data_IF_581200548437
#
_entry.id   IF_581200548437
#
_cell.length_a   1.000
_cell.length_b   1.000
_cell.length_c   1.000
_cell.angle_alpha   90.00
_cell.angle_beta   90.00
_cell.angle_gamma   90.00
#
_symmetry.space_group_name_H-M   'P 1'
#
loop_
_entity.id
_entity.type
_entity.pdbx_description
1 polymer ?
#
# COMPACT_ATOMS: atom_id res chain seq x y z
N UNK A 1 -12.48 -31.59 20.45
CA UNK A 1 -11.95 -31.88 19.44
C UNK A 1 -12.56 -31.96 17.81
N UNK A 2 -12.82 -30.44 17.26
CA UNK A 2 -13.85 -30.53 16.39
C UNK A 2 -12.45 -30.44 15.23
N UNK A 3 -12.32 -31.35 13.81
CA UNK A 3 -11.49 -31.28 12.86
C UNK A 3 -11.87 -30.35 12.02
N UNK A 4 -11.21 -29.30 11.69
CA UNK A 4 -11.39 -28.13 11.19
C UNK A 4 -10.87 -27.97 10.25
N UNK A 5 -11.42 -28.75 8.68
CA UNK A 5 -11.25 -29.07 7.38
C UNK A 5 -11.28 -27.73 6.79
N UNK A 6 -10.33 -27.02 6.74
CA UNK A 6 -9.15 -26.14 5.42
C UNK A 6 -9.54 -26.07 4.13
N UNK A 7 -10.35 -25.86 3.37
CA UNK A 7 -10.75 -26.21 1.75
C UNK A 7 -9.58 -25.98 1.49
N UNK A 8 -8.64 -26.61 0.62
CA UNK A 8 -7.52 -26.68 0.00
C UNK A 8 -7.52 -25.87 -1.58
N UNK A 9 -7.44 -24.61 -0.86
CA UNK A 9 -6.93 -24.06 -2.33
C UNK A 9 -5.50 -24.17 -2.37
N UNK A 10 -4.53 -25.62 -2.72
CA UNK A 10 -3.49 -25.82 -3.38
C UNK A 10 -3.20 -24.93 -4.48
N UNK A 11 -2.72 -24.00 -4.65
CA UNK A 11 -1.82 -23.13 -5.54
C UNK A 11 -0.27 -23.99 -5.62
N UNK A 12 -0.59 -24.92 -7.16
CA UNK A 12 0.60 -25.36 -7.78
C UNK A 12 1.22 -24.50 -7.09
N UNK A 13 2.15 -25.14 -6.33
CA UNK A 13 3.71 -24.71 -5.99
C UNK A 13 4.91 -25.30 -7.49
N UNK A 14 4.93 -24.78 -8.81
CA UNK A 14 5.15 -25.74 -9.86
C UNK A 14 6.70 -26.12 -9.15
N UNK A 15 6.43 -27.29 -8.72
CA UNK A 15 7.30 -28.15 -8.26
C UNK A 15 8.72 -28.60 -8.99
N UNK A 16 8.18 -28.31 -10.96
CA UNK A 16 8.73 -28.96 -12.16
C UNK A 16 10.20 -28.11 -11.60
N UNK A 17 11.36 -29.05 -11.17
CA UNK A 17 12.67 -28.58 -11.43
C UNK A 17 12.77 -28.19 -13.28
N UNK A 18 13.32 -27.10 -13.49
CA UNK A 18 13.08 -26.46 -14.92
C UNK A 18 13.94 -27.86 -15.95
N UNK A 19 13.94 -28.21 -17.17
CA UNK A 19 14.62 -29.03 -17.88
C UNK A 19 16.13 -28.42 -18.02
N UNK A 20 16.93 -29.20 -18.03
CA UNK A 20 18.21 -27.97 -17.98
C UNK A 20 18.93 -27.31 -18.73
N UNK A 21 17.84 -27.10 -19.65
CA UNK A 21 18.22 -25.85 -20.72
C UNK A 21 16.90 -24.65 -20.59
N UNK A 22 15.77 -25.25 -19.68
CA UNK A 22 15.29 -24.01 -19.14
C UNK A 22 15.75 -22.70 -18.57
N UNK A 23 15.63 -21.39 -18.80
CA UNK A 23 16.17 -20.36 -18.16
C UNK A 23 15.35 -20.33 -17.01
N UNK A 24 16.55 -20.19 -15.86
CA UNK A 24 15.84 -19.70 -14.24
C UNK A 24 15.14 -18.11 -14.41
N UNK A 25 16.26 -17.81 -14.84
CA UNK A 25 15.79 -16.26 -14.75
C UNK A 25 15.70 -15.84 -16.60
N UNK A 26 14.28 -14.87 -16.94
CA UNK A 26 14.21 -13.86 -18.08
C UNK A 26 14.32 -12.69 -17.33
N UNK A 27 15.59 -12.28 -18.14
CA UNK A 27 15.68 -10.59 -17.40
C UNK A 27 15.38 -9.64 -18.86
N UNK A 28 14.70 -8.64 -18.69
CA UNK A 28 13.55 -8.33 -19.70
C UNK A 28 14.69 -6.66 -19.60
N UNK A 29 14.76 -6.04 -21.21
CA UNK A 29 15.17 -4.96 -20.83
C UNK A 29 14.22 -4.22 -21.92
N UNK A 30 13.15 -3.76 -21.70
CA UNK A 30 12.25 -2.91 -22.61
C UNK A 30 13.38 -1.59 -23.25
N UNK A 31 13.07 -1.11 -24.30
CA UNK A 31 13.46 -0.55 -24.86
C UNK A 31 12.43 0.24 -26.00
N UNK A 32 12.83 1.81 -26.30
CA UNK A 32 12.13 2.66 -27.10
C UNK A 32 13.21 3.57 -27.80
N UNK A 33 13.54 3.41 -28.55
CA UNK A 33 14.13 4.42 -29.41
C UNK A 33 15.82 4.80 -28.86
N UNK A 34 15.94 3.60 -28.58
CA UNK A 34 17.43 3.07 -27.51
C UNK A 34 18.70 2.79 -28.71
N UNK A 35 18.94 3.16 -29.60
CA UNK A 35 20.05 2.86 -30.76
C UNK A 35 20.91 2.47 -30.18
N UNK A 36 21.86 3.84 -29.55
CA UNK A 36 23.31 4.01 -28.95
C UNK A 36 23.35 3.21 -27.57
N UNK A 37 22.20 2.81 -26.92
CA UNK A 37 22.59 2.85 -25.52
C UNK A 37 22.24 1.20 -25.30
N UNK A 38 21.76 0.66 -25.92
CA UNK A 38 21.34 -0.75 -26.37
C UNK A 38 22.33 -2.12 -26.21
N UNK A 39 23.20 -2.00 -27.42
CA UNK A 39 24.40 -2.99 -27.31
C UNK A 39 25.40 -2.38 -26.12
N UNK A 40 26.01 -1.68 -25.05
CA UNK A 40 26.76 -1.36 -24.23
C UNK A 40 25.95 -2.18 -23.15
N UNK A 41 24.89 -1.64 -22.84
CA UNK A 41 24.08 -2.53 -21.92
C UNK A 41 23.79 -3.53 -21.95
N UNK A 42 23.25 -4.63 -22.93
CA UNK A 42 23.71 -5.99 -23.10
C UNK A 42 24.35 -6.49 -22.92
N UNK A 43 25.28 -5.85 -23.57
CA UNK A 43 26.90 -6.73 -23.72
C UNK A 43 27.00 -6.94 -22.04
N UNK A 44 27.20 -5.51 -21.62
CA UNK A 44 27.60 -5.34 -19.80
C UNK A 44 26.51 -6.68 -19.11
N UNK A 45 25.49 -6.19 -19.18
CA UNK A 45 24.72 -7.60 -18.82
C UNK A 45 24.88 -8.96 -18.80
N UNK A 46 24.93 -9.08 -20.05
CA UNK A 46 25.27 -10.55 -20.48
C UNK A 46 26.48 -11.24 -20.01
N UNK A 47 27.46 -10.44 -19.86
CA UNK A 47 29.20 -10.28 -19.18
C UNK A 47 28.86 -10.64 -17.87
N UNK A 48 27.93 -9.82 -17.08
CA UNK A 48 27.91 -9.77 -15.63
C UNK A 48 26.80 -11.32 -15.22
N UNK A 49 25.97 -11.10 -15.65
CA UNK A 49 25.16 -12.30 -16.02
C UNK A 49 26.11 -13.98 -15.85
N UNK A 50 26.78 -13.85 -16.92
CA UNK A 50 27.53 -15.16 -17.17
C UNK A 50 28.72 -15.23 -16.55
N UNK A 51 29.51 -13.83 -15.21
CA UNK A 51 30.27 -13.98 -14.65
C UNK A 51 29.89 -14.61 -13.31
N UNK A 52 28.45 -14.03 -12.99
CA UNK A 52 28.56 -13.87 -11.71
C UNK A 52 27.09 -15.03 -11.28
N UNK A 53 25.88 -15.29 -12.11
CA UNK A 53 25.05 -15.54 -11.96
C UNK A 53 24.53 -17.34 -12.51
N UNK A 54 24.45 -17.81 -10.97
CA UNK A 54 24.73 -19.11 -11.17
C UNK A 54 23.65 -20.16 -12.03
N UNK A 55 23.04 -19.62 -12.18
CA UNK A 55 21.49 -20.27 -13.10
C UNK A 55 21.59 -20.27 -14.69
N UNK A 56 21.03 -20.71 -15.14
CA UNK A 56 20.55 -20.53 -17.05
C UNK A 56 20.07 -19.01 -16.58
N UNK A 57 20.09 -18.31 -18.03
CA UNK A 57 19.33 -17.16 -18.07
C UNK A 57 19.09 -17.01 -19.23
N UNK A 58 18.22 -15.68 -19.22
CA UNK A 58 17.77 -14.90 -20.84
C UNK A 58 17.94 -13.77 -20.64
N UNK A 59 18.17 -13.06 -21.37
CA UNK A 59 17.78 -11.55 -21.49
C UNK A 59 16.94 -11.14 -23.22
N UNK A 60 15.87 -10.63 -22.57
CA UNK A 60 14.73 -10.72 -23.63
C UNK A 60 15.02 -8.72 -24.03
N UNK A 61 15.38 -8.46 -24.93
CA UNK A 61 15.11 -6.91 -25.45
C UNK A 61 13.76 -6.89 -25.91
N UNK A 62 12.62 -6.64 -24.99
CA UNK A 62 11.29 -5.79 -25.43
C UNK A 62 11.34 -4.81 -26.25
N UNK A 63 11.57 -4.34 -27.37
CA UNK A 63 11.23 -3.45 -28.30
C UNK A 63 9.90 -2.79 -28.35
N UNK A 64 9.64 -1.67 -27.67
CA UNK A 64 8.61 -0.75 -27.78
C UNK A 64 7.87 0.06 -28.76
N UNK A 65 7.99 -0.44 -29.86
CA UNK A 65 7.27 0.26 -31.42
C UNK A 65 8.55 0.81 -31.42
N UNK A 66 10.13 0.81 -31.37
CA UNK A 66 10.85 2.04 -31.58
C UNK A 66 10.81 2.15 -33.36
N UNK A 67 11.12 3.62 -33.75
CA UNK A 67 11.05 3.94 -35.12
C UNK A 67 12.49 4.28 -35.75
N UNK A 68 13.71 3.80 -34.74
CA UNK A 68 15.43 3.88 -35.11
C UNK A 68 16.05 2.61 -35.31
N UNK A 69 17.04 2.79 -35.30
CA UNK A 69 17.81 1.46 -35.90
C UNK A 69 17.93 0.55 -34.33
N UNK A 70 17.24 0.60 -33.53
CA UNK A 70 17.23 -0.22 -31.92
C UNK A 70 16.85 -1.71 -32.47
N UNK A 71 15.74 -2.46 -33.53
CA UNK A 71 15.51 -3.44 -33.26
C UNK A 71 16.47 -3.83 -34.22
N UNK A 72 17.18 -3.46 -34.74
CA UNK A 72 18.39 -3.91 -35.77
C UNK A 72 19.12 -4.36 -34.90
N UNK A 73 19.81 -3.65 -34.42
CA UNK A 73 20.85 -3.83 -33.20
C UNK A 73 20.55 -4.68 -31.84
N UNK A 74 19.17 -4.86 -32.01
CA UNK A 74 18.61 -6.07 -31.04
C UNK A 74 18.94 -7.49 -31.52
N UNK A 75 18.23 -7.39 -32.50
CA UNK A 75 18.35 -8.83 -33.53
C UNK A 75 20.23 -9.00 -34.50
N UNK A 76 20.92 -7.87 -34.30
CA UNK A 76 22.95 -8.40 -34.53
C UNK A 76 23.43 -8.72 -32.83
N UNK A 77 22.64 -8.31 -31.75
CA UNK A 77 23.27 -8.81 -30.29
C UNK A 77 22.55 -10.40 -30.27
N UNK A 78 21.68 -10.22 -30.62
CA UNK A 78 21.04 -12.12 -30.75
C UNK A 78 21.82 -13.40 -31.53
N UNK A 79 22.73 -12.76 -32.70
CA UNK A 79 23.31 -13.20 -33.21
C UNK A 79 24.28 -13.37 -32.87
N UNK A 80 24.97 -12.26 -31.86
CA UNK A 80 26.75 -12.80 -31.39
C UNK A 80 26.40 -13.39 -30.12
N UNK A 81 25.24 -13.12 -29.24
CA UNK A 81 25.43 -13.32 -28.16
C UNK A 81 24.10 -14.96 -27.83
N UNK A 82 24.67 -15.69 -26.89
CA UNK A 82 24.06 -16.96 -26.33
C UNK A 82 22.80 -15.93 -25.52
N UNK A 83 21.76 -16.68 -25.42
CA UNK A 83 20.94 -16.41 -24.34
C UNK A 83 19.86 -14.99 -24.24
N UNK A 84 20.23 -14.33 -25.63
CA UNK A 84 19.76 -13.23 -26.06
C UNK A 84 18.08 -13.27 -27.03
N UNK A 85 17.13 -12.88 -26.68
CA UNK A 85 15.80 -12.67 -27.28
C UNK A 85 15.15 -11.56 -27.40
N UNK A 86 14.87 -11.68 -28.73
CA UNK A 86 14.38 -10.08 -28.80
C UNK A 86 12.63 -10.13 -28.84
N UNK A 87 11.80 -9.16 -28.64
CA UNK A 87 10.19 -9.67 -28.67
C UNK A 87 10.15 -8.02 -29.09
N UNK A 88 9.22 -7.28 -30.43
CA UNK A 88 8.95 -6.38 -30.75
C UNK A 88 7.65 -6.63 -30.65
N UNK A 89 6.97 -5.27 -30.21
CA UNK A 89 5.53 -4.94 -29.76
C UNK A 89 5.31 -3.55 -30.54
N UNK A 90 4.45 -3.56 -31.74
CA UNK A 90 4.08 -2.48 -32.57
C UNK A 90 4.14 -1.04 -31.85
N UNK A 91 2.85 -1.34 -30.74
CA UNK A 91 2.30 -0.44 -30.51
C UNK A 91 3.15 0.23 -29.20
N UNK A 92 3.56 1.26 -28.91
CA UNK A 92 3.89 1.99 -27.56
C UNK A 92 3.14 1.45 -26.22
N UNK A 93 3.85 1.84 -25.60
CA UNK A 93 3.77 1.24 -24.09
C UNK A 93 4.88 0.42 -23.60
N UNK A 94 5.39 1.05 -22.13
CA UNK A 94 6.43 -0.13 -21.11
C UNK A 94 5.62 -0.82 -21.02
N UNK A 95 4.44 -0.83 -20.11
CA UNK A 95 3.78 -2.26 -19.88
C UNK A 95 3.60 -3.28 -20.63
N UNK A 96 2.97 -2.50 -22.12
CA UNK A 96 3.35 -3.32 -23.00
C UNK A 96 3.94 -4.51 -23.31
N UNK A 97 5.55 -3.88 -23.22
CA UNK A 97 6.60 -4.88 -23.84
C UNK A 97 6.55 -5.86 -22.89
N UNK A 98 6.18 -4.94 -21.50
CA UNK A 98 7.01 -6.04 -20.81
C UNK A 98 5.77 -6.74 -20.22
N UNK A 99 4.92 -6.76 -20.37
CA UNK A 99 3.25 -7.89 -20.30
C UNK A 99 3.82 -8.81 -21.11
N UNK A 100 4.01 -8.45 -22.61
CA UNK A 100 4.27 -9.42 -23.59
C UNK A 100 5.34 -9.95 -23.33
N UNK A 101 6.50 -9.79 -22.99
CA UNK A 101 7.88 -10.29 -22.64
C UNK A 101 7.90 -11.17 -21.92
N UNK A 102 7.09 -10.69 -20.41
CA UNK A 102 6.85 -11.68 -19.57
C UNK A 102 5.70 -12.86 -19.32
N UNK A 103 4.69 -12.73 -20.28
CA UNK A 103 3.28 -13.48 -20.72
C UNK A 103 3.86 -14.66 -21.72
N UNK A 104 4.98 -14.42 -22.49
CA UNK A 104 6.14 -15.05 -23.51
C UNK A 104 6.83 -16.22 -22.87
N UNK A 105 7.43 -15.62 -21.64
CA UNK A 105 8.74 -16.28 -21.03
C UNK A 105 8.18 -17.49 -20.40
N UNK A 106 9.05 -18.57 -20.66
CA UNK A 106 8.57 -20.06 -19.47
C UNK A 106 9.90 -20.06 -18.34
N UNK A 107 10.06 -19.21 -18.21
CA UNK A 107 11.42 -18.95 -16.63
C UNK A 107 10.79 -18.65 -15.53
N UNK A 108 11.43 -19.49 -14.34
CA UNK A 108 10.80 -19.38 -12.81
C UNK A 108 11.18 -17.69 -12.58
N UNK A 109 11.53 -16.88 -13.36
CA UNK A 109 11.82 -15.44 -12.33
C UNK A 109 11.95 -14.70 -13.82
N UNK A 110 10.81 -13.87 -13.64
CA UNK A 110 11.13 -12.78 -14.67
C UNK A 110 11.66 -11.19 -13.81
N UNK A 111 12.15 -10.84 -14.51
CA UNK A 111 13.11 -9.55 -13.96
C UNK A 111 12.71 -8.73 -15.19
N UNK A 112 13.04 -6.96 -14.95
CA UNK A 112 13.19 -6.39 -15.98
C UNK A 112 14.33 -5.23 -14.89
N UNK A 113 15.02 -4.66 -15.93
CA UNK A 113 16.07 -3.23 -15.75
C UNK A 113 15.81 -2.72 -16.66
N UNK A 114 16.35 -1.17 -16.81
CA UNK A 114 15.93 -0.34 -17.58
C UNK A 114 17.17 -0.35 -18.24
N UNK A 115 17.74 0.38 -19.41
CA UNK A 115 18.57 0.43 -20.56
C UNK A 115 19.49 0.98 -20.09
N UNK A 116 19.32 1.95 -19.22
CA UNK A 116 20.56 3.10 -18.97
C UNK A 116 21.57 2.46 -17.91
N UNK A 117 21.24 0.90 -17.17
CA UNK A 117 21.92 0.25 -16.40
C UNK A 117 22.08 1.80 -14.98
N UNK A 118 21.11 2.12 -14.54
CA UNK A 118 21.55 3.29 -13.59
C UNK A 118 21.57 2.57 -12.53
N UNK A 119 20.69 1.13 -12.13
CA UNK A 119 20.66 0.62 -11.04
C UNK A 119 22.02 -0.43 -11.02
N UNK A 120 23.06 -0.62 -9.56
CA UNK A 120 23.97 -1.55 -9.94
C UNK A 120 23.22 -2.80 -9.63
N UNK A 121 24.21 -3.70 -11.09
CA UNK A 121 23.98 -5.22 -11.20
C UNK A 121 24.56 -5.95 -10.07
N UNK A 122 25.24 -5.85 -9.31
CA UNK A 122 25.27 -6.20 -7.69
C UNK A 122 23.65 -6.27 -7.15
N UNK A 123 22.96 -5.57 -7.27
CA UNK A 123 21.81 -6.08 -6.78
C UNK A 123 20.59 -7.16 -7.28
N UNK A 124 21.13 -7.89 -8.58
CA UNK A 124 20.34 -8.65 -9.68
C UNK A 124 20.19 -9.83 -8.24
N UNK A 125 21.19 -10.55 -7.97
CA UNK A 125 20.92 -11.79 -6.91
C UNK A 125 20.59 -11.75 -5.60
N UNK A 126 20.87 -10.46 -5.09
CA UNK A 126 19.81 -10.05 -4.21
C UNK A 126 18.14 -9.89 -4.55
N UNK A 127 17.65 -9.83 -5.30
CA UNK A 127 16.42 -9.39 -6.35
C UNK A 127 15.44 -10.49 -6.39
N UNK A 128 16.67 -11.71 -7.29
CA UNK A 128 16.26 -12.86 -7.77
C UNK A 128 16.09 -13.60 -6.67
N UNK A 129 16.82 -13.98 -5.74
CA UNK A 129 17.55 -15.09 -4.59
C UNK A 129 16.15 -15.35 -3.40
N UNK A 130 15.33 -14.18 -3.36
CA UNK A 130 13.86 -13.99 -2.47
C UNK A 130 13.00 -14.84 -2.89
N UNK A 131 12.95 -14.79 -4.14
CA UNK A 131 11.97 -15.28 -5.01
C UNK A 131 12.07 -16.94 -5.52
N UNK A 132 13.56 -17.03 -6.11
CA UNK A 132 13.88 -18.71 -6.39
C UNK A 132 13.81 -19.28 -5.08
N UNK A 133 13.68 -18.82 -3.66
CA UNK A 133 13.76 -19.85 -2.61
C UNK A 133 12.21 -19.86 -1.83
N UNK A 134 11.01 -18.88 -2.84
CA UNK A 134 9.83 -18.75 -2.10
C UNK A 134 9.66 -18.07 -1.19
N UNK A 135 10.45 -17.11 -0.81
CA UNK A 135 10.74 -16.25 0.50
C UNK A 135 9.54 -15.08 0.46
N UNK A 136 9.73 -14.85 -1.13
CA UNK A 136 8.76 -13.43 -1.51
C UNK A 136 8.61 -14.07 -2.66
N UNK A 137 7.61 -13.46 -2.99
CA UNK A 137 6.49 -13.08 -4.47
C UNK A 137 6.78 -12.33 -5.58
N UNK A 138 7.07 -11.12 -4.98
CA UNK A 138 7.47 -9.93 -5.77
C UNK A 138 9.09 -9.65 -4.82
N UNK A 139 9.69 -8.84 -6.05
CA UNK A 139 10.95 -8.26 -5.65
C UNK A 139 11.32 -6.89 -5.85
N UNK A 140 11.51 -5.94 -5.95
CA UNK A 140 11.78 -4.13 -5.81
C UNK A 140 13.04 -3.80 -5.56
N UNK A 141 13.62 -3.36 -6.76
CA UNK A 141 14.83 -2.12 -6.17
C UNK A 141 14.42 -1.08 -5.20
N UNK A 142 14.62 -0.29 -4.26
CA UNK A 142 14.27 0.79 -3.47
C UNK A 142 15.41 1.74 -3.23
N UNK A 143 15.27 2.84 -4.16
CA UNK A 143 15.80 4.34 -3.75
C UNK A 143 16.06 5.04 -2.32
N UNK A 144 14.92 4.40 -1.45
CA UNK A 144 14.44 4.94 -0.57
C UNK A 144 14.47 4.86 0.77
N UNK A 145 15.18 3.60 0.85
CA UNK A 145 15.93 2.75 2.50
C UNK A 145 17.33 3.33 2.64
N UNK A 146 17.13 3.22 3.55
CA UNK A 146 18.70 3.85 4.17
C UNK A 146 20.24 3.08 3.96
N UNK A 147 19.73 1.74 3.37
CA UNK A 147 21.05 0.67 2.65
C UNK A 147 21.17 1.43 1.31
N UNK A 148 20.86 2.04 0.80
CA UNK A 148 20.78 2.79 -0.80
C UNK A 148 21.45 3.65 -0.84
N UNK A 149 22.27 3.76 -2.14
CA UNK A 149 23.08 5.09 -2.47
C UNK A 149 22.72 5.70 -3.47
N UNK A 150 22.44 6.76 -3.20
CA UNK A 150 21.51 7.53 -4.30
C UNK A 150 22.44 9.01 -4.69
N UNK A 151 22.88 9.40 -5.72
CA UNK A 151 23.12 10.32 -6.40
C UNK A 151 22.42 10.97 -7.23
N UNK A 152 21.42 11.78 -7.08
CA UNK A 152 20.33 12.07 -8.18
C UNK A 152 19.93 14.06 -7.63
N UNK A 153 19.73 14.52 -8.53
CA UNK A 153 18.25 16.32 -8.27
C UNK A 153 17.53 16.15 -7.62
N UNK A 154 17.92 17.04 -6.62
CA UNK A 154 17.08 17.60 -5.63
C UNK A 154 15.30 17.71 -6.43
N UNK A 155 15.18 18.08 -7.63
CA UNK A 155 13.92 18.04 -7.79
C UNK A 155 13.04 16.43 -8.42
N UNK A 156 14.13 15.72 -9.06
CA UNK A 156 13.61 14.41 -9.13
C UNK A 156 13.40 13.59 -7.61
N UNK A 157 14.19 13.91 -6.55
CA UNK A 157 14.19 13.55 -5.05
C UNK A 157 12.73 14.14 -4.78
N UNK A 158 12.21 14.89 -4.83
CA UNK A 158 11.35 16.05 -3.99
C UNK A 158 9.74 15.03 -5.02
N UNK A 159 9.68 14.82 -6.37
CA UNK A 159 9.03 14.34 -7.07
C UNK A 159 8.74 12.89 -6.70
N UNK A 160 10.26 11.91 -6.51
CA UNK A 160 9.76 10.54 -6.06
C UNK A 160 8.63 10.40 -4.76
N UNK A 161 9.18 11.65 -3.91
CA UNK A 161 9.22 11.02 -2.50
C UNK A 161 7.69 11.64 -2.59
N UNK A 162 7.09 12.71 -2.93
CA UNK A 162 5.65 13.18 -3.11
C UNK A 162 4.96 12.05 -3.71
N UNK A 163 5.36 11.01 -4.79
CA UNK A 163 4.79 10.46 -5.18
C UNK A 163 4.14 8.89 -4.65
N UNK A 164 5.41 8.53 -3.75
CA UNK A 164 5.34 7.16 -2.79
C UNK A 164 4.44 8.04 -1.75
N UNK A 165 4.17 9.21 -1.20
CA UNK A 165 3.61 9.86 -0.16
C UNK A 165 1.73 9.69 -0.59
N UNK A 166 1.70 9.79 -2.13
CA UNK A 166 0.47 9.70 -2.76
C UNK A 166 -0.04 8.46 -2.88
N UNK A 167 0.62 7.10 -3.04
CA UNK A 167 0.46 6.53 -2.52
C UNK A 167 0.19 5.24 -1.89
N UNK A 168 0.98 5.57 -0.52
CA UNK A 168 1.05 5.56 0.94
C UNK A 168 -0.54 5.72 1.61
N UNK A 169 -0.77 7.11 1.35
CA UNK A 169 -1.88 7.79 1.51
C UNK A 169 -3.33 7.83 0.66
N UNK A 170 -3.06 7.47 -0.32
CA UNK A 170 -4.12 7.00 -1.11
C UNK A 170 -4.55 5.54 -1.42
N UNK A 171 -3.89 4.61 -1.75
CA UNK A 171 -4.06 3.41 -1.63
C UNK A 171 -3.25 2.32 -0.84
N UNK A 172 -2.78 2.68 0.83
CA UNK A 172 -1.87 2.14 1.32
C UNK A 172 -0.98 1.72 1.44
N UNK A 173 -0.34 2.00 0.21
CA UNK A 173 1.10 0.73 -0.10
C UNK A 173 1.91 0.69 1.35
N UNK A 174 2.23 -0.07 0.98
CA UNK A 174 3.74 -0.68 2.46
C UNK A 174 5.13 -0.29 1.61
N UNK A 175 4.98 -0.95 0.86
CA UNK A 175 6.45 -0.55 -0.09
C UNK A 175 6.66 0.92 -0.23
N UNK A 176 8.06 1.10 0.10
CA UNK A 176 8.72 2.49 -0.49
C UNK A 176 8.76 2.81 -1.04
N UNK A 177 9.04 2.24 -2.86
CA UNK A 177 9.84 2.80 -3.78
C UNK A 177 8.76 2.01 -5.07
N UNK A 178 7.66 2.58 -6.07
CA UNK A 178 7.25 1.83 -6.54
C UNK A 178 8.13 1.95 -8.45
N UNK A 179 8.68 3.42 -8.56
CA UNK A 179 9.37 3.92 -9.31
C UNK A 179 10.61 3.16 -9.81
N UNK A 180 11.42 2.65 -8.88
CA UNK A 180 12.31 2.02 -9.44
C UNK A 180 11.96 0.89 -10.30
N UNK A 181 12.82 1.16 -11.44
CA UNK A 181 13.07 0.09 -13.01
C UNK A 181 13.68 -0.88 -12.64
N UNK A 182 13.86 -1.52 -11.62
CA UNK A 182 14.65 -2.59 -11.10
C UNK A 182 13.01 -3.73 -10.57
N UNK A 183 12.58 -4.53 -11.37
CA UNK A 183 11.83 -5.43 -10.38
C UNK A 183 11.78 -6.99 -11.46
N UNK A 184 11.71 -7.93 -10.02
CA UNK A 184 11.11 -9.49 -10.37
C UNK A 184 9.96 -10.02 -9.62
N UNK A 185 9.70 -10.72 -10.76
CA UNK A 185 8.13 -12.03 -10.02
C UNK A 185 8.26 -13.03 -10.15
N UNK A 186 7.55 -13.82 -9.54
CA UNK A 186 7.95 -15.26 -9.93
C UNK A 186 6.44 -15.79 -11.21
N UNK A 187 7.22 -16.19 -12.03
CA UNK A 187 6.46 -16.63 -13.10
C UNK A 187 4.95 -17.46 -12.63
N UNK A 188 4.86 -18.13 -12.14
CA UNK A 188 3.48 -17.82 -11.43
C UNK A 188 2.58 -17.44 -10.89
N UNK A 189 3.44 -16.24 -9.94
CA UNK A 189 2.11 -14.58 -9.51
C UNK A 189 2.08 -14.13 -10.69
N UNK A 190 3.26 -13.54 -11.81
CA UNK A 190 2.96 -12.97 -12.85
C UNK A 190 1.76 -13.87 -13.30
N UNK A 191 1.75 -14.99 -13.91
CA UNK A 191 0.19 -15.57 -14.92
C UNK A 191 -1.08 -14.93 -14.10
N UNK A 192 -1.05 -14.89 -12.41
CA UNK A 192 -1.96 -14.37 -11.72
C UNK A 192 -2.45 -12.84 -11.79
N UNK A 193 -1.61 -12.33 -11.77
CA UNK A 193 -1.15 -10.77 -11.65
C UNK A 193 -1.77 -9.98 -13.03
N UNK A 194 -0.49 -10.27 -14.10
CA UNK A 194 -0.45 -9.40 -15.31
C UNK A 194 -1.75 -9.26 -16.21
N UNK A 195 -3.10 -10.66 -16.13
CA UNK A 195 -4.00 -9.86 -16.70
C UNK A 195 -5.00 -9.25 -16.02
N UNK A 196 -4.89 -8.90 -14.36
CA UNK A 196 -5.68 -7.56 -13.81
C UNK A 196 -4.92 -6.50 -14.36
N UNK A 197 -4.03 -6.27 -14.43
CA UNK A 197 -2.92 -4.81 -15.02
C UNK A 197 -3.98 -4.14 -16.21
N UNK A 198 -4.45 -2.76 -16.20
CA UNK A 198 -5.15 -2.53 -17.30
C UNK A 198 -4.51 -1.59 -17.74
N UNK A 199 -2.97 -0.69 -17.11
CA UNK A 199 -1.96 -0.16 -17.88
C UNK A 199 -1.21 -0.25 -18.64
N UNK A 200 -0.82 0.40 -19.82
CA UNK A 200 0.39 -0.14 -20.47
C UNK A 200 1.55 0.71 -20.73
N UNK A 201 1.44 1.83 -19.80
CA UNK A 201 2.25 2.87 -19.73
C UNK A 201 3.32 2.31 -18.84
N UNK A 202 3.75 3.96 -18.03
CA UNK A 202 4.50 3.64 -16.99
C UNK A 202 3.79 3.58 -15.91
N UNK A 203 2.67 3.45 -15.55
CA UNK A 203 2.01 3.54 -14.59
C UNK A 203 2.06 1.49 -13.83
N UNK A 204 2.32 0.95 -15.37
CA UNK A 204 2.42 -0.50 -15.07
C UNK A 204 2.78 -1.15 -13.65
N UNK A 205 4.23 -0.58 -13.54
CA UNK A 205 4.30 -1.07 -11.99
C UNK A 205 3.89 -1.00 -10.88
N UNK A 206 3.17 0.42 -10.83
CA UNK A 206 2.99 0.83 -9.45
C UNK A 206 1.61 0.42 -9.44
N UNK A 207 0.98 -0.17 -10.78
CA UNK A 207 -0.62 -0.99 -10.75
C UNK A 207 -0.03 -2.38 -10.12
N UNK A 208 0.97 -3.19 -10.98
CA UNK A 208 1.53 -4.67 -10.57
C UNK A 208 2.03 -4.41 -8.94
N UNK A 209 2.24 -3.56 -8.45
CA UNK A 209 2.78 -4.01 -6.88
C UNK A 209 1.51 -3.35 -6.08
N UNK A 210 0.90 -2.51 -6.54
CA UNK A 210 -0.99 -2.13 -5.13
C UNK A 210 -1.83 -3.82 -5.26
N UNK A 211 -1.71 -3.83 -6.61
CA UNK A 211 -2.55 -5.39 -6.62
C UNK A 211 -1.68 -6.35 -6.37
N UNK A 212 -0.22 -6.91 -6.25
CA UNK A 212 0.25 -8.11 -5.39
C UNK A 212 0.00 -7.60 -3.75
N UNK A 213 0.36 -6.64 -3.21
CA UNK A 213 -0.15 -5.80 -2.13
C UNK A 213 -1.38 -6.64 -1.33
N UNK A 214 -2.23 -5.81 -2.75
CA UNK A 214 -3.52 -6.32 -2.29
C UNK A 214 -3.97 -7.75 -2.46
N UNK A 215 -3.33 -8.69 -3.32
CA UNK A 215 -3.39 -9.82 -3.07
C UNK A 215 -3.08 -10.85 -1.75
N UNK A 216 -1.92 -10.04 -1.03
CA UNK A 216 -1.19 -10.60 0.17
C UNK A 216 -0.24 -11.26 -0.50
N UNK A 217 0.40 -10.97 -1.26
CA UNK A 217 1.83 -11.45 -1.49
C UNK A 217 3.06 -10.73 -0.99
N UNK A 218 4.31 -11.43 -0.90
CA UNK A 218 5.12 -10.88 0.06
C UNK A 218 5.68 -10.03 -1.31
N UNK A 219 6.28 -8.56 -0.84
CA UNK A 219 6.63 -7.88 -1.67
C UNK A 219 8.22 -7.49 -1.06
N UNK A 220 9.37 -8.38 -1.46
CA UNK A 220 10.89 -7.60 -0.76
C UNK A 220 11.77 -6.65 -1.25
N UNK A 221 11.84 -5.99 -0.87
CA UNK A 221 12.67 -4.21 -1.45
C UNK A 221 14.09 -4.79 -0.76
N UNK A 222 15.13 -4.39 -1.97
CA UNK A 222 16.08 -4.53 -2.29
C UNK A 222 16.49 -3.24 -1.70
N UNK A 223 18.05 -2.67 -1.46
CA UNK A 223 18.01 -1.06 -1.45
C UNK A 223 18.90 -1.61 -2.42
N UNK A 224 19.44 -0.99 -3.66
CA UNK A 224 19.84 -0.11 -4.85
C UNK A 224 20.72 0.57 -4.35
N UNK A 225 22.23 0.80 -5.36
CA UNK A 225 22.99 2.63 -5.46
C UNK A 225 22.74 2.24 -7.06
N UNK A 226 22.09 3.61 -6.90
CA UNK A 226 21.55 4.18 -7.88
C UNK A 226 22.30 5.61 -8.47
N UNK A 227 22.54 5.72 -9.86
CA UNK A 227 23.35 7.08 -10.46
C UNK A 227 22.33 7.77 -11.50
N UNK A 228 21.74 9.41 -10.88
CA UNK A 228 20.85 10.02 -11.91
C UNK A 228 21.73 9.61 -13.31
N UNK A 229 20.84 9.43 -14.49
CA UNK A 229 21.00 9.68 -15.50
C UNK A 229 20.36 10.88 -16.35
N UNK A 230 21.94 11.46 -16.48
CA UNK A 230 20.76 13.27 -16.72
C UNK A 230 20.31 13.19 -18.25
N UNK A 231 20.19 11.94 -19.34
CA UNK A 231 19.80 12.41 -20.54
C UNK A 231 18.27 11.30 -20.26
N UNK A 232 17.09 12.51 -19.92
CA UNK A 232 16.17 12.12 -20.03
C UNK A 232 14.68 12.26 -21.15
N UNK A 233 14.77 11.15 -21.73
CA UNK A 233 13.63 11.54 -22.96
C UNK A 233 12.34 11.59 -22.40
N UNK A 234 11.79 11.33 -21.34
CA UNK A 234 10.34 10.95 -20.70
C UNK A 234 9.62 12.30 -20.42
N UNK A 235 8.90 12.60 -20.89
CA UNK A 235 7.79 13.88 -20.67
C UNK A 235 7.81 13.82 -19.14
N UNK A 236 8.15 14.06 -18.23
CA UNK A 236 7.57 13.96 -16.51
C UNK A 236 6.39 14.41 -16.10
N UNK A 237 5.63 15.32 -17.23
CA UNK A 237 4.32 16.04 -16.60
C UNK A 237 3.29 15.21 -17.35
N UNK A 238 3.13 14.71 -18.50
CA UNK A 238 2.44 13.72 -19.17
C UNK A 238 2.54 12.43 -18.40
N UNK A 239 3.74 11.73 -17.70
CA UNK A 239 4.04 10.35 -17.16
C UNK A 239 2.95 11.22 -15.47
N UNK A 240 2.99 12.00 -14.99
CA UNK A 240 2.28 12.83 -13.53
C UNK A 240 1.37 12.68 -14.01
N UNK A 241 0.91 13.19 -15.21
CA UNK A 241 -0.67 13.47 -15.05
C UNK A 241 -1.32 11.73 -14.98
N UNK A 242 -0.42 10.68 -16.22
CA UNK A 242 -0.93 9.71 -16.42
C UNK A 242 -1.06 8.53 -14.96
N UNK A 243 0.32 8.76 -14.31
CA UNK A 243 -0.04 8.06 -13.14
C UNK A 243 -0.96 8.58 -12.03
N UNK A 244 -1.49 10.25 -12.02
CA UNK A 244 -2.16 9.97 -11.05
C UNK A 244 -3.48 9.61 -11.85
N UNK A 245 -3.94 9.88 -12.60
CA UNK A 245 -5.70 9.17 -13.21
C UNK A 245 -5.10 7.29 -12.53
N UNK A 246 -4.28 7.29 -12.59
CA UNK A 246 -3.86 5.57 -12.71
C UNK A 246 -4.54 5.02 -11.53
N UNK A 247 -3.70 6.51 -10.44
CA UNK A 247 -4.16 6.06 -9.13
C UNK A 247 -5.19 6.25 -8.47
N UNK A 248 -5.94 7.35 -9.19
CA UNK A 248 -7.75 8.02 -9.18
C UNK A 248 -8.62 6.25 -9.28
N UNK A 249 -8.03 6.22 -10.59
CA UNK A 249 -8.78 4.60 -11.01
C UNK A 249 -8.77 3.38 -10.48
N UNK A 250 -7.41 3.05 -9.84
CA UNK A 250 -7.05 2.28 -9.12
C UNK A 250 -7.97 2.23 -7.44
N UNK A 251 -7.78 3.55 -7.10
CA UNK A 251 -8.40 3.59 -5.64
C UNK A 251 -9.60 2.90 -5.69
N UNK A 252 -10.56 3.76 -7.15
CA UNK A 252 -11.99 3.52 -7.05
C UNK A 252 -12.21 1.81 -7.33
N UNK A 253 -11.65 1.35 -8.19
CA UNK A 253 -11.60 -0.13 -8.12
C UNK A 253 -11.61 -0.64 -7.03
N UNK A 254 -10.89 -0.62 -6.03
CA UNK A 254 -10.19 -1.23 -4.72
C UNK A 254 -11.25 -0.95 -4.11
N UNK A 255 -12.05 0.68 -3.52
CA UNK A 255 -12.99 0.83 -3.48
C UNK A 255 -14.44 -0.05 -3.33
N UNK A 256 -14.28 0.23 -4.62
CA UNK A 256 -15.44 -0.72 -4.76
C UNK A 256 -15.54 -2.28 -4.87
N UNK A 257 -14.93 -3.27 -4.26
CA UNK A 257 -14.72 -4.36 -3.43
C UNK A 257 -14.75 -5.63 -4.83
N UNK A 258 -13.71 -5.12 -6.03
CA UNK A 258 -13.94 -6.09 -7.55
C UNK A 258 -14.00 -7.59 -6.02
N UNK A 259 -14.78 -8.61 -7.35
CA UNK A 259 -14.56 -10.06 -7.40
C UNK A 259 -13.25 -10.61 -7.72
N UNK A 260 -12.77 -9.93 -8.37
CA UNK A 260 -11.08 -10.45 -9.02
C UNK A 260 -9.88 -10.45 -8.08
N UNK A 261 -10.08 -9.31 -7.35
CA UNK A 261 -8.71 -9.41 -6.10
C UNK A 261 -9.40 -10.25 -4.98
N UNK A 262 -10.33 -10.33 -4.88
CA UNK A 262 -10.73 -11.59 -3.45
C UNK A 262 -10.53 -13.39 -4.09
N UNK A 263 -10.94 -13.07 -5.52
CA UNK A 263 -10.13 -14.47 -6.23
C UNK A 263 -8.64 -14.39 -6.06
N UNK A 264 -7.81 -13.66 -6.59
CA UNK A 264 -6.42 -13.70 -6.33
C UNK A 264 -6.07 -14.01 -4.93
N UNK A 265 -6.54 -13.07 -4.29
CA UNK A 265 -6.17 -13.63 -2.31
C UNK A 265 -6.20 -15.34 -2.14
N UNK A 266 -7.39 -15.43 -2.59
CA UNK A 266 -7.60 -17.14 -2.29
C UNK A 266 -7.18 -17.83 -3.17
N UNK A 267 -6.62 -17.54 -3.79
CA UNK A 267 -5.79 -18.46 -5.21
C UNK A 267 -4.34 -18.55 -4.62
N UNK A 268 -3.90 -17.51 -3.93
CA UNK A 268 -2.48 -17.58 -3.25
C UNK A 268 -2.37 -18.69 -1.43
N UNK A 269 -3.64 -18.31 -1.21
CA UNK A 269 -3.94 -18.82 0.05
C UNK A 269 -3.90 -17.87 1.64
N UNK A 270 -3.75 -16.77 0.80
CA UNK A 270 -3.44 -15.29 1.60
C UNK A 270 -4.40 -14.36 1.84
N UNK A 271 -5.22 -14.78 2.52
CA UNK A 271 -6.77 -14.44 3.25
C UNK A 271 -5.95 -13.48 4.32
N UNK A 272 -7.17 -12.53 4.89
CA UNK A 272 -6.30 -11.97 5.92
C UNK A 272 -6.27 -12.95 7.21
N UNK A 273 -5.16 -13.33 7.88
CA UNK A 273 -5.21 -14.54 9.37
C UNK A 273 -6.62 -13.58 10.02
N UNK A 274 -7.69 -14.20 10.09
CA UNK A 274 -8.74 -13.71 10.86
C UNK A 274 -8.32 -13.95 12.22
N UNK A 275 -8.48 -13.40 13.09
CA UNK A 275 -8.34 -12.99 14.83
C UNK A 275 -9.66 -13.64 15.26
N UNK A 276 -10.07 -14.60 15.08
CA UNK A 276 -11.41 -15.15 15.66
C UNK A 276 -10.41 -16.10 16.76
N UNK A 277 -9.61 -15.94 17.25
CA UNK A 277 -9.10 -16.83 18.70
C UNK A 277 -9.53 -15.31 19.53
N UNK A 278 -10.47 -15.70 20.06
CA UNK A 278 -11.08 -15.18 21.77
C UNK A 278 -10.12 -14.53 22.88
N UNK A 279 -10.16 -13.35 22.72
CA UNK A 279 -9.21 -12.71 23.41
C UNK A 279 -7.83 -11.99 22.67
N UNK A 280 -8.20 -12.32 21.87
CA UNK A 280 -6.68 -11.18 20.65
C UNK A 280 -7.56 -9.93 20.50
N UNK A 281 -7.30 -8.65 21.23
CA UNK A 281 -7.92 -7.61 20.51
C UNK A 281 -8.00 -7.16 19.41
N UNK A 282 -9.23 -7.15 18.84
CA UNK A 282 -9.08 -5.93 17.01
C UNK A 282 -8.24 -4.61 17.47
N UNK A 283 -7.61 -4.45 15.96
CA UNK A 283 -6.71 -3.53 16.18
C UNK A 283 -7.09 -2.03 16.06
N UNK A 284 -5.64 -1.18 16.51
CA UNK A 284 -6.35 0.06 17.17
C UNK A 284 -7.20 1.08 15.77
N UNK A 285 -7.04 0.78 14.61
CA UNK A 285 -7.95 1.49 13.88
C UNK A 285 -9.34 0.83 13.25
N UNK A 286 -9.21 0.06 13.97
CA UNK A 286 -10.65 -0.81 13.75
C UNK A 286 -11.86 0.26 15.22
N UNK A 287 -11.25 -0.20 16.13
CA UNK A 287 -11.41 0.44 17.11
C UNK A 287 -11.70 1.84 17.58
N UNK A 288 -11.11 2.82 16.72
CA UNK A 288 -10.99 4.25 16.00
C UNK A 288 -12.33 4.77 15.29
N UNK A 289 -12.43 3.52 14.33
CA UNK A 289 -13.33 3.91 13.53
C UNK A 289 -14.90 3.61 14.18
N UNK A 290 -14.87 2.48 14.82
CA UNK A 290 -16.14 2.14 15.47
C UNK A 290 -16.49 3.18 16.68
N UNK A 291 -15.20 3.47 17.37
CA UNK A 291 -15.74 4.97 17.87
C UNK A 291 -15.98 6.14 17.72
N UNK A 292 -15.63 6.51 16.78
CA UNK A 292 -15.50 7.90 15.95
C UNK A 292 -17.28 7.34 15.56
N UNK A 293 -17.87 6.53 15.06
CA UNK A 293 -19.19 6.42 14.20
C UNK A 293 -20.09 6.27 15.80
N UNK A 294 -19.65 5.68 16.84
CA UNK A 294 -20.56 5.97 17.98
C UNK A 294 -20.61 7.05 18.91
N UNK A 295 -19.40 7.85 18.27
CA UNK A 295 -19.14 9.63 19.11
C UNK A 295 -20.83 10.28 17.97
N UNK A 296 -20.63 10.07 16.90
CA UNK A 296 -21.24 10.76 15.58
C UNK A 296 -22.61 10.26 15.95
N UNK A 297 -23.20 8.98 16.24
CA UNK A 297 -24.67 8.60 16.51
C UNK A 297 -24.89 9.26 17.70
N UNK A 298 -24.04 8.80 19.07
CA UNK A 298 -24.45 9.64 19.98
C UNK A 298 -24.35 11.22 19.86
N UNK A 299 -23.89 11.79 19.04
CA UNK A 299 -24.37 13.71 19.19
C UNK A 299 -25.41 13.94 18.12
N UNK A 300 -26.17 13.12 17.45
CA UNK A 300 -26.81 13.41 16.98
C UNK A 300 -28.11 12.44 17.86
N UNK A 301 -28.05 11.78 18.28
CA UNK A 301 -29.34 11.24 19.52
C UNK A 301 -28.81 12.42 20.65
N UNK A 302 -28.17 13.15 21.31
CA UNK A 302 -28.30 13.90 21.89
C UNK A 302 -28.71 15.19 21.27
N UNK A 303 -29.06 15.93 19.90
CA UNK A 303 -29.70 16.22 19.70
C UNK A 303 -31.05 16.59 19.56
N UNK A 304 -31.24 15.34 18.86
CA UNK A 304 -33.07 14.58 18.63
C UNK A 304 -33.43 14.72 20.57
N UNK A 305 -32.85 14.29 21.56
CA UNK A 305 -33.36 14.27 22.77
C UNK A 305 -33.28 15.56 23.69
N UNK A 306 -32.60 16.61 23.51
CA UNK A 306 -32.72 17.93 23.68
C UNK A 306 -34.12 18.57 22.95
N UNK A 307 -34.15 18.17 21.22
CA UNK A 307 -35.36 19.02 20.90
C UNK A 307 -36.46 18.50 21.51
N UNK A 308 -36.44 17.38 22.22
CA UNK A 308 -38.03 17.04 22.48
C UNK A 308 -38.21 16.89 23.73
N UNK A 309 -37.23 16.96 24.28
CA UNK A 309 -37.56 17.36 26.19
C UNK A 309 -37.64 18.95 26.46
N UNK A 310 -37.23 19.88 25.26
CA UNK A 310 -37.33 21.22 25.08
C UNK A 310 -38.65 21.53 24.64
N UNK A 311 -39.41 20.60 24.58
CA UNK A 311 -41.11 20.31 24.39
C UNK A 311 -41.66 20.68 25.43
N UNK A 312 -41.29 20.10 26.67
CA UNK A 312 -41.92 20.01 27.93
C UNK A 312 -41.00 20.44 29.04
N UNK A 313 -39.77 20.97 29.04
CA UNK A 313 -39.21 21.55 29.71
C UNK A 313 -38.02 22.39 29.18
N UNK A 314 -37.60 23.24 30.48
CA UNK A 314 -36.45 24.42 30.38
C UNK A 314 -35.18 23.98 29.98
N UNK A 315 -34.61 24.97 29.48
CA UNK A 315 -33.79 24.34 28.50
C UNK A 315 -32.14 23.73 29.44
N UNK A 316 -32.03 24.54 30.51
CA UNK A 316 -31.26 23.48 31.20
C UNK A 316 -31.19 22.51 31.30
N UNK A 317 -32.96 21.81 32.10
CA UNK A 317 -33.26 20.87 31.78
C UNK A 317 -33.01 19.53 31.38
N UNK A 318 -33.58 20.23 30.27
CA UNK A 318 -33.43 19.38 28.58
C UNK A 318 -31.93 19.03 28.31
N UNK A 319 -30.86 20.24 28.25
CA UNK A 319 -29.63 19.68 28.12
C UNK A 319 -29.02 18.84 29.33
N UNK A 320 -29.18 19.06 30.60
CA UNK A 320 -28.63 18.46 31.61
C UNK A 320 -29.27 16.70 30.92
N UNK A 321 -30.56 16.45 30.99
CA UNK A 321 -31.45 15.17 31.11
C UNK A 321 -30.86 14.65 29.35
N UNK A 322 -30.49 15.21 28.46
CA UNK A 322 -30.07 14.71 27.44
C UNK A 322 -28.53 14.49 27.09
N UNK A 323 -27.40 14.81 28.14
CA UNK A 323 -26.49 14.91 28.29
C UNK A 323 -26.15 13.47 29.02
N UNK A 324 -26.71 13.55 30.18
CA UNK A 324 -26.52 12.21 31.41
C UNK A 324 -27.20 11.12 30.42
N UNK A 325 -28.18 10.79 29.58
CA UNK A 325 -28.86 9.53 29.14
C UNK A 325 -28.04 9.46 27.77
N UNK A 326 -27.57 10.40 27.22
CA UNK A 326 -26.67 10.04 25.75
C UNK A 326 -24.80 9.54 26.64
N UNK A 327 -24.57 9.69 27.30
CA UNK A 327 -23.44 9.64 28.11
C UNK A 327 -23.12 8.29 28.58
N UNK A 328 -24.89 7.16 29.24
CA UNK A 328 -24.94 6.47 29.62
C UNK A 328 -25.17 5.45 28.50
N UNK A 329 -25.89 5.87 27.52
CA UNK A 329 -26.01 5.24 25.95
C UNK A 329 -24.15 5.10 25.44
N UNK A 330 -23.54 6.23 25.24
CA UNK A 330 -22.62 6.25 24.80
C UNK A 330 -21.22 5.34 25.46
N UNK A 331 -21.70 5.17 26.76
CA UNK A 331 -20.29 3.98 27.25
C UNK A 331 -21.11 2.59 27.22
N UNK A 332 -22.17 2.32 27.25
CA UNK A 332 -22.61 0.94 27.03
C UNK A 332 -22.54 0.98 25.62
N UNK A 333 -22.80 1.65 24.67
CA UNK A 333 -22.47 1.61 23.08
C UNK A 333 -20.95 0.92 23.14
N UNK A 334 -19.83 1.65 23.45
CA UNK A 334 -18.46 1.20 23.68
C UNK A 334 -18.29 0.61 24.10
N UNK A 335 -18.75 0.57 25.04
CA UNK A 335 -18.19 -1.39 25.81
C UNK A 335 -18.57 -2.27 24.69
N UNK A 336 -19.53 -2.50 24.11
CA UNK A 336 -20.17 -3.50 23.62
C UNK A 336 -19.62 -3.78 22.25
N UNK A 337 -20.13 -2.34 21.08
CA UNK A 337 -19.43 -2.38 19.47
C UNK A 337 -17.80 -2.00 19.53
N UNK A 338 -17.38 -1.47 20.52
CA UNK A 338 -15.88 -0.21 20.11
C UNK A 338 -14.81 -1.31 20.59
N UNK A 339 -15.27 -1.93 22.26
CA UNK A 339 -14.24 -2.73 23.07
C UNK A 339 -14.35 -4.19 23.23
N UNK A 340 -15.70 -4.83 22.65
CA UNK A 340 -16.17 -6.43 22.50
C UNK A 340 -16.37 -6.57 24.04
N UNK A 341 -16.62 -5.78 24.87
CA UNK A 341 -16.72 -6.42 26.51
C UNK A 341 -18.67 -6.96 26.83
N UNK A 342 -18.80 -7.88 26.57
CA UNK A 342 -19.78 -8.88 26.90
C UNK A 342 -20.09 -9.01 28.36
N UNK A 343 -21.55 -8.99 28.80
CA UNK A 343 -21.47 -9.56 30.15
C UNK A 343 -22.03 -8.41 31.00
N UNK A 344 -22.12 -8.69 32.63
CA UNK A 344 -22.71 -7.66 33.25
C UNK A 344 -21.61 -7.18 34.31
N UNK A 345 -20.73 -8.22 34.42
CA UNK A 345 -19.52 -7.91 35.17
C UNK A 345 -18.76 -6.42 35.03
N UNK A 346 -18.48 -5.61 36.23
CA UNK A 346 -17.77 -4.78 36.33
C UNK A 346 -18.85 -3.62 35.19
N UNK A 347 -20.28 -3.70 35.02
CA UNK A 347 -21.08 -3.05 34.07
C UNK A 347 -20.79 -1.14 34.96
N UNK A 348 -21.79 -1.52 36.19
CA UNK A 348 -21.42 0.07 37.27
C UNK A 348 -20.18 0.34 37.32
N UNK A 349 -19.22 -0.38 37.68
CA UNK A 349 -17.43 0.42 37.28
C UNK A 349 -17.36 1.36 35.86
N UNK A 350 -17.34 0.50 35.33
CA UNK A 350 -17.29 1.31 33.68
C UNK A 350 -18.50 2.44 33.44
N UNK A 351 -19.61 2.39 34.17
CA UNK A 351 -20.64 3.21 33.99
C UNK A 351 -19.73 4.69 34.66
N UNK A 352 -19.43 4.14 35.65
CA UNK A 352 -18.89 5.13 36.68
C UNK A 352 -17.71 6.02 35.94
N UNK A 353 -16.74 5.37 35.68
CA UNK A 353 -15.16 5.55 34.73
C UNK A 353 -16.02 6.24 33.30
N UNK A 354 -16.74 5.65 32.79
CA UNK A 354 -17.39 6.51 31.46
C UNK A 354 -18.06 8.03 32.10
N UNK A 355 -18.42 8.06 32.98
CA UNK A 355 -19.24 9.35 33.32
C UNK A 355 -18.29 10.56 33.65
N UNK A 356 -17.13 9.64 34.95
CA UNK A 356 -16.03 10.57 34.62
C UNK A 356 -14.96 11.34 33.68
N UNK A 357 -14.68 10.21 32.80
CA UNK A 357 -14.21 10.88 31.46
C UNK A 357 -15.13 11.42 30.68
N UNK A 358 -16.86 11.68 30.99
CA UNK A 358 -17.22 12.80 30.50
C UNK A 358 -17.37 13.83 31.00
N UNK A 359 -17.38 14.11 32.48
CA UNK A 359 -17.11 15.01 32.74
C UNK A 359 -15.56 16.08 32.40
N UNK A 360 -14.96 15.26 32.79
CA UNK A 360 -13.27 15.43 32.01
C UNK A 360 -13.42 16.36 30.80
N UNK A 361 -14.21 15.08 29.93
CA UNK A 361 -14.33 15.90 28.54
C UNK A 361 -14.92 17.67 28.56
N UNK A 362 -16.23 17.62 29.57
CA UNK A 362 -16.84 19.48 29.76
C UNK A 362 -15.87 19.98 30.80
N UNK A 363 -14.92 19.84 31.22
CA UNK A 363 -13.93 20.78 32.07
C UNK A 363 -12.87 20.87 31.07
N UNK A 364 -12.64 20.30 29.91
CA UNK A 364 -11.73 20.18 29.05
C UNK A 364 -12.31 21.37 28.26
N UNK A 365 -13.56 21.22 27.60
CA UNK A 365 -14.30 22.36 26.52
C UNK A 365 -14.17 23.82 27.26
N UNK A 366 -14.93 23.27 28.78
CA UNK A 366 -15.46 24.86 29.67
C UNK A 366 -14.01 25.59 30.17
N UNK A 367 -13.02 24.68 30.24
CA UNK A 367 -12.01 25.27 30.98
C UNK A 367 -11.17 25.90 29.33
N UNK A 368 -10.93 24.84 28.38
CA UNK A 368 -10.55 26.01 27.01
C UNK A 368 -11.18 27.58 26.96
N UNK A 369 -12.35 27.66 26.52
CA UNK A 369 -13.47 28.92 26.03
C UNK A 369 -13.18 29.88 27.68
N UNK A 370 -12.89 29.32 29.30
CA UNK A 370 -12.68 30.24 29.84
C UNK A 370 -11.04 30.85 29.81
N UNK A 371 -10.22 30.01 29.46
CA UNK A 371 -8.93 30.76 29.06
C UNK A 371 -8.39 31.54 27.96
N UNK A 372 -9.05 30.74 26.69
CA UNK A 372 -9.65 32.11 25.76
C UNK A 372 -9.79 33.61 26.56
N UNK A 373 -11.13 33.53 27.09
CA UNK A 373 -11.54 34.79 27.40
C UNK A 373 -10.32 35.52 28.47
N UNK A 374 -9.72 34.79 29.48
CA UNK A 374 -8.63 35.26 30.48
C UNK A 374 -7.70 36.08 29.53
N UNK A 375 -7.20 35.23 28.02
CA UNK A 375 -5.87 36.14 27.45
C UNK A 375 -6.43 36.79 26.65
N UNK A 376 -7.78 37.15 26.00
CA UNK A 376 -8.65 37.52 25.07
C UNK A 376 -10.16 38.04 25.55
N UNK A 377 -10.55 39.05 26.14
CA UNK A 377 -11.54 39.63 26.43
C UNK A 377 -12.67 39.71 25.25
N UNK A 378 -12.25 40.23 24.34
CA UNK A 378 -13.11 40.10 22.83
C UNK A 378 -12.04 39.27 21.80
N UNK A 379 -12.62 37.79 21.88
CA UNK A 379 -12.05 37.17 20.95
C UNK A 379 -13.74 36.83 19.75
N UNK A 380 -12.91 37.18 18.56
CA UNK A 380 -13.47 36.79 17.26
C UNK A 380 -14.74 35.40 17.61
N UNK A 381 -15.65 35.63 16.80
CA UNK A 381 -16.42 34.21 16.81
C UNK A 381 -15.73 32.85 16.32
N UNK A 382 -14.82 33.28 15.16
CA UNK A 382 -14.40 32.33 14.50
C UNK A 382 -13.29 31.48 15.58
N UNK A 383 -12.49 32.01 16.21
CA UNK A 383 -11.53 31.88 16.81
C UNK A 383 -11.97 31.33 18.51
N UNK A 384 -12.86 31.80 18.12
CA UNK A 384 -14.00 30.65 19.51
C UNK A 384 -14.37 29.54 19.25
N UNK A 385 -14.61 29.16 17.75
CA UNK A 385 -15.22 28.11 17.17
C UNK A 385 -13.80 27.36 17.11
N UNK A 386 -13.28 27.65 16.66
CA UNK A 386 -11.82 27.25 16.47
C UNK A 386 -11.38 26.68 17.86
N UNK A 387 -11.10 27.54 19.02
CA UNK A 387 -10.50 26.43 20.27
C UNK A 387 -11.76 25.31 20.59
N UNK A 388 -12.57 25.83 20.67
CA UNK A 388 -13.88 24.94 20.80
C UNK A 388 -13.54 23.23 19.72
N UNK A 389 -13.38 23.15 18.63
CA UNK A 389 -12.72 22.73 17.58
C UNK A 389 -11.94 21.79 18.00
N UNK A 390 -10.50 22.30 18.49
CA UNK A 390 -9.15 21.59 18.98
C UNK A 390 -9.20 21.16 20.65
N UNK A 391 -10.52 21.90 21.22
CA UNK A 391 -10.42 21.08 22.76
C UNK A 391 -11.17 19.85 22.32
N UNK A 392 -12.69 19.89 21.74
CA UNK A 392 -13.03 18.84 21.36
C UNK A 392 -12.75 17.86 20.81
N UNK A 393 -11.92 17.84 19.74
CA UNK A 393 -11.10 16.77 19.11
C UNK A 393 -10.11 16.29 20.40
N UNK A 394 -9.14 17.36 21.16
CA UNK A 394 -8.41 16.73 22.17
C UNK A 394 -9.22 16.06 23.28
N UNK A 395 -10.22 16.50 23.31
CA UNK A 395 -11.40 15.33 24.81
C UNK A 395 -11.94 14.45 24.01
N UNK A 396 -11.76 14.36 22.62
CA UNK A 396 -12.14 13.07 21.93
C UNK A 396 -11.07 11.97 22.39
N UNK A 397 -10.06 12.51 21.61
CA UNK A 397 -8.65 11.80 21.82
C UNK A 397 -8.39 10.75 23.50
N UNK A 398 -8.42 11.75 23.92
CA UNK A 398 -8.29 11.84 25.80
C UNK A 398 -9.14 11.05 25.91
N UNK A 399 -10.12 11.23 25.82
CA UNK A 399 -11.73 9.96 25.88
C UNK A 399 -11.20 8.16 25.40
N UNK A 400 -10.69 8.62 24.08
CA UNK A 400 -10.64 6.69 23.66
C UNK A 400 -9.29 6.62 24.30
N UNK A 401 -8.11 7.40 24.34
CA UNK A 401 -7.11 6.65 25.13
C UNK A 401 -7.23 5.89 26.82
N UNK A 402 -8.33 6.60 27.54
CA UNK A 402 -8.87 6.80 28.47
C UNK A 402 -9.39 4.91 28.82
N UNK A 403 -10.62 5.25 27.31
CA UNK A 403 -11.89 3.91 27.75
C UNK A 403 -10.84 3.04 27.62
N UNK A 404 -9.97 3.26 26.05
CA UNK A 404 -8.97 2.00 25.73
C UNK A 404 -7.78 1.36 26.95
N UNK A 405 -7.05 2.20 27.58
CA UNK A 405 -6.22 1.83 28.25
C UNK A 405 -6.40 1.93 29.93
N UNK A 406 -7.58 2.66 30.29
CA UNK A 406 -8.01 2.22 31.58
C UNK A 406 -9.68 1.47 31.70
N UNK A 407 -10.16 1.63 31.32
CA UNK A 407 -11.64 1.73 31.91
C UNK A 407 -11.90 0.18 31.17
N UNK A 408 -11.34 -0.68 29.74
CA UNK A 408 -11.89 -1.66 29.08
C UNK A 408 -10.12 -2.35 29.23
N UNK A 409 -9.07 -2.21 30.05
CA UNK A 409 -8.05 -2.81 30.13
C UNK A 409 -8.26 -3.93 30.07
N UNK A 410 -7.97 -5.03 28.83
CA UNK A 410 -7.59 -6.44 28.70
C UNK A 410 -7.03 -6.42 30.16
N UNK A 411 -7.95 -7.71 30.86
CA UNK A 411 -7.00 -8.19 31.88
C UNK A 411 -6.23 -9.43 31.22
N UNK A 412 -5.15 -9.52 31.13
CA UNK A 412 -4.16 -10.26 31.09
C UNK A 412 -4.51 -11.99 31.35
#
# INVERSE_FOLDING_TARGET
MADVRIPGATCPVRTDVPGPDEPVLDLVVPVYNEETDLAPCVRRLHANLTATFPYPFRITVADNGSTDGTLHVAHTLAGELSGIGVLHVAEKGRGRALRAAWTASHAQVLAYTDVDLSTDLAALLPLVAPLLSGHSDVSIGTRLTGGARVVRGAKRECISRCYNLILHSALHADFSDAQCGFKAIRKDVADQVLPLIQDTGFFFDTELLILAQRAGLRIHEVPVDWVDDPDTRVDILATALADLMGIARLAREVLTATPSLTNLRAQFGRAPLQPDIPGVPVGMPGQLARFTTVGVLSTAAYLALFAAIRLTAGAQLANLLALLITAVVNTTANRRLTFGVHGRERAVLHQFQGMLIFALGLAMTSGALAALNRCNPHPTRILEMAVLVVANLSATLVRFLLMRGWVFRPTG
#
